data_IF_849297679776
#
_entry.id   IF_849297679776
#
_cell.length_a   1.000
_cell.length_b   1.000
_cell.length_c   1.000
_cell.angle_alpha   90.00
_cell.angle_beta   90.00
_cell.angle_gamma   90.00
#
_symmetry.space_group_name_H-M   'P 1'
#
loop_
_entity.id
_entity.type
_entity.pdbx_description
1 polymer ?
#
# COMPACT_ATOMS: atom_id res chain seq x y z
N UNK A 1 34.51 16.30 -9.72
CA UNK A 1 33.76 15.22 -10.30
C UNK A 1 33.31 13.80 -9.51
N UNK A 2 34.23 13.21 -9.50
CA UNK A 2 33.99 11.69 -9.11
C UNK A 2 33.03 11.87 -7.57
N UNK A 3 32.98 12.64 -6.66
CA UNK A 3 31.81 12.94 -5.31
C UNK A 3 31.03 13.31 -6.13
N UNK A 4 30.61 13.85 -6.60
CA UNK A 4 29.05 14.62 -7.47
C UNK A 4 28.67 13.44 -8.12
N UNK A 5 29.45 12.67 -8.73
CA UNK A 5 28.77 11.17 -9.40
C UNK A 5 28.39 9.90 -8.15
N UNK A 6 29.24 10.35 -7.20
CA UNK A 6 29.45 9.33 -5.50
C UNK A 6 27.61 9.58 -4.77
N UNK A 7 27.56 10.96 -4.70
CA UNK A 7 26.05 11.68 -4.21
C UNK A 7 25.20 11.25 -5.33
N UNK A 8 25.50 11.49 -6.52
CA UNK A 8 24.20 11.38 -7.39
C UNK A 8 23.90 9.46 -6.87
N UNK A 9 24.76 8.65 -7.23
CA UNK A 9 24.61 7.19 -7.05
C UNK A 9 23.73 6.96 -5.89
N UNK A 10 24.32 7.55 -4.77
CA UNK A 10 23.82 7.04 -3.50
C UNK A 10 22.58 7.60 -3.19
N UNK A 11 22.10 8.84 -3.53
CA UNK A 11 20.49 9.17 -3.74
C UNK A 11 20.11 8.22 -4.75
N UNK A 12 20.35 8.03 -6.05
CA UNK A 12 20.02 7.18 -6.85
C UNK A 12 19.65 5.73 -6.58
N UNK A 13 20.68 5.01 -5.37
CA UNK A 13 20.33 4.13 -4.59
C UNK A 13 19.85 4.07 -3.75
N UNK A 14 19.38 4.64 -3.02
CA UNK A 14 17.79 5.45 -1.78
C UNK A 14 16.63 4.96 -2.81
N UNK A 15 16.43 6.16 -3.67
CA UNK A 15 15.25 5.97 -4.24
C UNK A 15 14.74 4.86 -5.10
N UNK A 16 15.95 4.13 -5.27
CA UNK A 16 15.81 2.85 -6.07
C UNK A 16 15.25 1.81 -4.92
N UNK A 17 15.47 1.82 -3.85
CA UNK A 17 15.34 1.02 -2.83
C UNK A 17 13.98 1.94 -1.93
N UNK A 18 13.65 2.74 -2.09
CA UNK A 18 12.17 2.95 -1.60
C UNK A 18 11.00 2.66 -2.86
N UNK A 19 11.03 3.13 -3.65
CA UNK A 19 10.34 2.67 -5.14
C UNK A 19 10.25 0.86 -4.71
N UNK A 20 11.18 0.06 -4.81
CA UNK A 20 11.38 -1.30 -4.42
C UNK A 20 10.15 -1.48 -3.19
N UNK A 21 10.64 -0.60 -2.27
CA UNK A 21 9.43 -1.29 -0.68
C UNK A 21 8.15 -0.65 -1.19
N UNK A 22 7.97 0.65 -1.79
CA UNK A 22 6.62 0.45 -2.38
C UNK A 22 5.85 -0.22 -3.18
N UNK A 23 7.03 -1.07 -4.57
CA UNK A 23 6.06 -2.52 -5.01
C UNK A 23 5.77 -3.55 -4.03
N UNK A 24 6.40 -3.48 -2.84
CA UNK A 24 6.22 -5.03 -1.98
C UNK A 24 4.91 -4.13 -1.10
N UNK A 25 5.04 -3.49 -1.04
CA UNK A 25 4.00 -2.75 0.10
C UNK A 25 2.40 -2.89 -0.72
N UNK A 26 2.83 -2.47 -2.64
CA UNK A 26 1.65 -2.60 -3.56
C UNK A 26 1.22 -4.58 -3.44
N UNK A 27 2.22 -4.82 -3.38
CA UNK A 27 1.79 -6.68 -3.79
C UNK A 27 1.57 -7.18 -2.58
N UNK A 28 1.72 -6.23 -1.17
CA UNK A 28 1.46 -7.12 -0.35
C UNK A 28 -0.24 -6.71 0.15
N UNK A 29 -0.75 -5.35 -0.24
CA UNK A 29 -1.62 -5.29 -0.12
C UNK A 29 -2.48 -5.72 -1.54
N UNK A 30 -2.22 -6.27 -2.22
CA UNK A 30 -3.03 -6.75 -3.59
C UNK A 30 -3.21 -8.11 -3.04
N UNK A 31 -2.08 -9.31 -2.96
CA UNK A 31 -2.14 -10.19 -2.71
C UNK A 31 -2.54 -10.82 -0.88
N UNK A 32 -3.37 -10.12 -0.20
CA UNK A 32 -3.67 -10.17 1.25
C UNK A 32 -4.33 -9.56 1.48
N UNK A 33 -6.51 -10.06 0.92
CA UNK A 33 -7.27 -9.14 1.18
C UNK A 33 -7.37 -9.08 3.09
N UNK A 34 -8.34 -7.90 3.38
CA UNK A 34 -8.41 -7.48 4.50
C UNK A 34 -9.52 -8.65 5.37
N UNK A 35 -9.15 -8.94 6.33
CA UNK A 35 -9.75 -10.26 6.98
C UNK A 35 -11.27 -9.88 7.05
N UNK A 36 -11.97 -10.60 6.79
CA UNK A 36 -13.31 -10.87 7.14
C UNK A 36 -13.36 -11.11 8.61
N UNK A 37 -14.43 -10.26 8.91
CA UNK A 37 -14.45 -10.85 10.61
C UNK A 37 -15.28 -12.19 10.69
N UNK A 38 -14.39 -12.83 12.02
CA UNK A 38 -14.86 -14.01 12.00
C UNK A 38 -16.25 -14.94 12.42
N UNK A 39 -17.02 -13.40 13.02
CA UNK A 39 -18.26 -13.93 13.55
C UNK A 39 -19.24 -13.97 12.06
N UNK A 40 -19.52 -14.85 11.76
CA UNK A 40 -20.92 -14.87 10.79
C UNK A 40 -21.83 -13.77 10.86
N UNK A 41 -22.15 -13.07 9.73
CA UNK A 41 -23.13 -12.44 10.00
C UNK A 41 -24.27 -13.52 9.76
N UNK A 42 -25.36 -12.61 10.60
CA UNK A 42 -26.63 -13.59 11.25
C UNK A 42 -27.43 -14.14 10.09
N UNK A 43 -27.18 -13.26 8.88
CA UNK A 43 -28.15 -13.32 7.92
C UNK A 43 -27.19 -13.56 6.41
N UNK A 44 -26.10 -14.24 6.45
CA UNK A 44 -25.29 -15.28 5.85
C UNK A 44 -25.93 -16.84 5.54
N UNK A 45 -26.57 -16.99 4.42
CA UNK A 45 -26.62 -18.63 3.96
C UNK A 45 -25.51 -19.53 4.66
N UNK A 46 -23.91 -18.66 3.67
CA UNK A 46 -22.98 -19.55 3.64
C UNK A 46 -21.49 -18.39 4.08
N UNK A 47 -21.11 -18.53 5.14
CA UNK A 47 -20.13 -17.44 5.63
C UNK A 47 -18.92 -18.14 4.70
N UNK A 48 -19.05 -19.02 4.41
CA UNK A 48 -17.02 -19.59 4.08
C UNK A 48 -17.12 -18.80 2.36
N UNK A 49 -18.61 -19.10 1.86
CA UNK A 49 -18.35 -18.76 0.12
C UNK A 49 -18.45 -17.09 0.35
N UNK A 50 -18.85 -16.60 1.21
CA UNK A 50 -18.69 -14.96 2.00
C UNK A 50 -17.18 -14.99 1.58
N UNK A 51 -16.38 -15.49 2.57
CA UNK A 51 -14.84 -15.49 2.95
C UNK A 51 -14.40 -15.91 1.67
N UNK A 52 -14.47 -16.96 1.01
CA UNK A 52 -14.15 -16.62 -0.49
C UNK A 52 -14.27 -15.71 -1.49
N UNK A 53 -15.58 -15.24 -1.64
CA UNK A 53 -15.80 -14.02 -2.63
C UNK A 53 -15.45 -12.86 -1.73
N UNK A 54 -15.04 -12.48 -0.85
CA UNK A 54 -14.20 -11.73 -0.87
C UNK A 54 -12.61 -11.36 -0.64
N UNK A 55 -12.00 -12.87 -0.98
CA UNK A 55 -10.93 -12.71 -0.91
C UNK A 55 -10.70 -12.58 -2.59
N UNK A 56 -11.24 -13.25 -3.39
CA UNK A 56 -11.34 -13.22 -5.11
C UNK A 56 -11.84 -12.15 -5.94
N UNK A 57 -12.89 -11.63 -4.72
CA UNK A 57 -12.97 -9.64 -5.22
C UNK A 57 -12.23 -8.97 -5.01
N UNK A 58 -11.53 -9.27 -3.94
CA UNK A 58 -10.77 -8.47 -3.61
C UNK A 58 -9.13 -8.17 -4.19
N UNK A 59 -8.81 -9.64 -4.89
CA UNK A 59 -7.56 -9.38 -5.87
C UNK A 59 -8.18 -9.21 -7.31
N UNK A 60 -9.60 -9.33 -7.62
CA UNK A 60 -9.81 -9.00 -8.84
C UNK A 60 -10.16 -7.22 -8.87
N UNK A 61 -10.76 -6.73 -8.19
CA UNK A 61 -10.81 -5.42 -8.03
C UNK A 61 -9.86 -4.39 -7.35
N UNK A 62 -9.31 -5.09 -6.66
CA UNK A 62 -8.17 -4.23 -5.83
C UNK A 62 -6.78 -4.51 -6.52
N UNK A 63 -6.66 -5.93 -5.91
CA UNK A 63 -5.16 -6.25 -6.37
C UNK A 63 -4.92 -6.39 -8.12
N UNK A 64 -5.66 -6.77 -9.20
CA UNK A 64 -5.33 -6.79 -10.33
C UNK A 64 -6.08 -5.12 -10.94
N UNK A 65 -6.79 -4.86 -10.60
CA UNK A 65 -7.46 -3.29 -11.47
C UNK A 65 -7.06 -2.27 -10.86
N UNK A 66 -6.48 -2.35 -9.68
CA UNK A 66 -5.91 -0.78 -9.27
C UNK A 66 -4.59 -0.98 -8.81
N UNK A 67 -4.47 -1.57 -8.15
CA UNK A 67 -3.13 -2.22 -7.54
C UNK A 67 -1.78 -1.92 -8.11
N UNK A 68 -2.01 -2.98 -9.35
CA UNK A 68 -1.35 -3.99 -10.13
C UNK A 68 -1.88 -3.36 -11.53
N UNK A 69 -2.40 -2.65 -11.99
CA UNK A 69 -3.18 -2.51 -13.61
C UNK A 69 -2.41 -1.70 -14.56
N UNK A 70 -1.15 -0.97 -13.69
CA UNK A 70 -0.58 0.06 -14.63
C UNK A 70 1.02 -0.20 -14.08
N UNK A 71 1.97 0.00 -15.61
CA UNK A 71 3.30 0.45 -15.11
C UNK A 71 3.58 1.60 -13.97
N UNK A 72 2.87 2.78 -14.12
CA UNK A 72 2.80 3.62 -13.11
C UNK A 72 1.59 3.64 -12.27
N UNK A 73 1.48 2.37 -11.41
CA UNK A 73 0.18 2.16 -10.67
C UNK A 73 -0.55 4.05 -9.34
N UNK A 74 -1.51 4.17 -9.33
CA UNK A 74 -2.11 5.39 -8.75
C UNK A 74 -1.18 5.06 -7.26
N UNK A 75 -0.80 6.38 -6.30
CA UNK A 75 -0.44 6.40 -4.80
C UNK A 75 -0.98 5.19 -3.98
N UNK A 76 -0.65 4.69 -3.46
CA UNK A 76 -1.17 3.41 -2.29
C UNK A 76 -2.34 4.75 -1.09
N UNK A 77 -2.09 5.69 -1.38
CA UNK A 77 -2.87 6.89 -0.22
C UNK A 77 -4.48 6.83 -0.73
N UNK A 78 -4.00 6.60 -2.45
CA UNK A 78 -5.66 7.14 -2.99
C UNK A 78 -6.19 5.52 -2.97
N UNK A 79 -5.63 4.20 -2.97
CA UNK A 79 -6.83 3.43 -2.93
C UNK A 79 -7.78 3.37 -2.25
N UNK A 80 -7.71 4.23 -0.71
CA UNK A 80 -9.06 3.55 -0.09
C UNK A 80 -10.26 4.75 -0.70
N UNK A 81 -9.84 5.52 -1.41
CA UNK A 81 -11.00 6.08 -2.23
C UNK A 81 -11.40 5.31 -3.01
N UNK A 82 -10.56 4.38 -3.64
CA UNK A 82 -11.37 3.75 -5.30
C UNK A 82 -11.68 2.26 -4.17
N UNK A 83 -11.57 1.84 -3.34
CA UNK A 83 -12.34 0.84 -2.33
C UNK A 83 -13.11 1.68 -1.70
N UNK A 84 -13.51 2.58 -1.43
CA UNK A 84 -14.72 3.31 -0.73
C UNK A 84 -16.23 3.34 -2.33
N UNK A 85 -15.22 3.61 -3.36
CA UNK A 85 -16.50 3.55 -4.73
C UNK A 85 -16.96 1.86 -5.22
N UNK A 86 -16.10 1.09 -4.55
CA UNK A 86 -16.58 -0.48 -4.73
C UNK A 86 -17.91 -0.65 -3.72
N UNK A 87 -18.80 -1.52 -4.57
CA UNK A 87 -19.91 -2.36 -3.82
C UNK A 87 -19.73 -4.10 -3.73
N UNK A 88 -20.83 -4.71 -3.51
CA UNK A 88 -20.93 -5.99 -3.09
C UNK A 88 -21.22 -6.76 -4.63
N UNK A 89 -21.33 -5.97 -5.72
CA UNK A 89 -21.45 -6.22 -7.37
C UNK A 89 -20.20 -6.70 -7.83
N UNK A 90 -18.85 -5.48 -7.03
CA UNK A 90 -17.84 -6.03 -7.14
C UNK A 90 -16.86 -7.10 -6.81
N UNK A 91 -17.74 -7.72 -5.92
CA UNK A 91 -17.59 -9.13 -4.89
C UNK A 91 -18.07 -10.29 -5.25
N UNK A 92 -18.56 -10.97 -6.46
CA UNK A 92 -19.54 -12.24 -6.41
C UNK A 92 -19.47 -13.34 -5.82
N UNK A 93 -21.20 -13.32 -5.12
CA UNK A 93 -21.10 -14.35 -4.32
C UNK A 93 -20.89 -13.57 -2.58
N UNK A 94 -20.66 -12.56 -2.65
CA UNK A 94 -20.23 -12.15 -1.43
C UNK A 94 -22.29 -11.76 -0.87
N UNK A 95 -22.23 -11.90 0.17
CA UNK A 95 -23.72 -11.34 0.89
C UNK A 95 -23.44 -10.06 1.03
N UNK A 96 -24.34 -9.22 1.07
CA UNK A 96 -24.39 -7.66 1.14
C UNK A 96 -24.11 -7.33 2.61
N UNK A 97 -24.47 -8.27 3.47
CA UNK A 97 -24.07 -7.47 5.18
C UNK A 97 -22.43 -8.19 5.24
N UNK A 98 -22.39 -9.25 5.19
CA UNK A 98 -21.00 -9.67 5.29
C UNK A 98 -19.89 -8.42 4.50
N UNK A 99 -20.52 -7.80 3.20
CA UNK A 99 -19.51 -7.02 2.33
C UNK A 99 -19.44 -5.48 3.06
N UNK A 100 -20.71 -5.46 3.71
CA UNK A 100 -20.78 -3.86 4.79
C UNK A 100 -19.49 -4.06 5.99
N UNK A 101 -19.65 -5.04 6.71
CA UNK A 101 -18.97 -5.40 7.59
C UNK A 101 -17.23 -5.31 7.74
N UNK A 102 -16.92 -6.04 6.12
CA UNK A 102 -15.35 -6.34 5.96
C UNK A 102 -14.88 -4.89 5.71
N UNK A 103 -16.47 -3.84 4.67
CA UNK A 103 -15.85 -2.70 4.56
C UNK A 103 -15.53 -1.53 5.77
N UNK A 104 -16.28 -1.65 6.82
CA UNK A 104 -16.23 -0.74 7.97
C UNK A 104 -14.96 -0.97 8.48
N UNK A 105 -14.62 -2.75 8.66
CA UNK A 105 -13.18 -2.58 9.45
C UNK A 105 -11.95 -2.49 8.47
N UNK A 106 -12.03 -2.44 7.23
CA UNK A 106 -10.78 -1.74 6.12
C UNK A 106 -11.01 -0.17 6.54
N UNK A 107 -12.17 0.47 6.72
CA UNK A 107 -12.16 1.84 6.64
C UNK A 107 -11.83 2.44 7.57
N UNK A 108 -12.12 2.32 8.40
CA UNK A 108 -11.37 2.40 10.33
C UNK A 108 -9.97 1.94 10.49
N UNK A 109 -9.17 2.09 9.44
CA UNK A 109 -7.61 2.00 9.56
C UNK A 109 -7.18 2.43 8.12
N UNK A 110 -6.41 3.38 8.23
CA UNK A 110 -5.76 4.30 7.44
C UNK A 110 -4.36 3.62 6.81
N UNK A 111 -4.35 2.79 6.42
CA UNK A 111 -2.95 1.39 6.50
C UNK A 111 -2.70 1.63 5.08
N UNK A 112 -3.13 2.11 4.04
CA UNK A 112 -2.49 2.03 2.75
C UNK A 112 -1.72 3.96 2.98
N UNK A 113 -2.24 4.80 4.03
CA UNK A 113 -1.51 6.22 3.90
C UNK A 113 -0.24 5.78 4.53
N UNK A 114 -0.48 4.94 6.03
CA UNK A 114 0.72 4.84 6.65
C UNK A 114 1.75 4.24 6.22
N UNK A 115 1.73 2.95 5.55
CA UNK A 115 2.30 2.34 4.66
C UNK A 115 3.04 3.18 3.52
N UNK A 116 2.58 3.87 2.81
CA UNK A 116 3.23 4.87 1.78
C UNK A 116 3.94 5.92 2.54
N UNK A 117 3.39 7.06 3.56
CA UNK A 117 4.15 7.97 4.46
C UNK A 117 5.12 7.53 4.86
N UNK A 118 5.09 6.30 6.18
CA UNK A 118 6.29 5.73 6.09
C UNK A 118 7.72 5.37 5.49
N UNK A 119 7.35 4.79 4.50
CA UNK A 119 8.26 4.44 3.29
C UNK A 119 8.95 5.78 2.77
N UNK A 120 8.37 7.08 2.59
CA UNK A 120 8.54 8.39 1.80
C UNK A 120 9.49 8.45 3.08
N UNK A 121 8.93 9.06 4.16
CA UNK A 121 9.38 9.50 5.73
C UNK A 121 10.91 8.72 5.94
N UNK A 122 11.04 7.35 5.71
CA UNK A 122 12.32 6.65 5.96
C UNK A 122 13.80 6.78 4.91
N UNK A 123 12.86 7.61 3.78
CA UNK A 123 13.47 7.13 2.50
C UNK A 123 14.18 9.15 2.84
N UNK A 124 13.55 9.91 3.32
CA UNK A 124 14.01 11.29 3.22
C UNK A 124 14.87 11.18 4.28
N UNK A 125 14.72 10.94 5.81
CA UNK A 125 15.72 10.72 6.70
C UNK A 125 16.87 10.38 6.27
N UNK A 126 17.21 9.69 5.61
CA UNK A 126 18.60 8.99 4.94
C UNK A 126 18.72 9.76 4.32
N UNK A 127 18.02 10.17 3.01
CA UNK A 127 18.62 11.55 2.25
C UNK A 127 19.35 12.70 3.05
N UNK A 128 18.34 13.07 3.87
CA UNK A 128 18.98 14.21 5.05
C UNK A 128 20.28 14.10 5.55
N UNK A 129 19.94 13.03 6.45
CA UNK A 129 21.38 12.74 7.19
C UNK A 129 22.61 12.61 6.45
N UNK A 130 22.36 12.71 5.11
CA UNK A 130 22.99 12.55 4.17
C UNK A 130 23.60 13.52 3.97
N UNK A 131 23.10 14.27 3.69
CA UNK A 131 23.12 15.92 3.29
C UNK A 131 24.32 16.87 4.50
N UNK A 132 23.33 16.60 5.44
CA UNK A 132 23.98 17.33 6.75
C UNK A 132 25.11 16.66 6.88
N UNK A 133 25.50 15.35 6.74
CA UNK A 133 26.88 14.65 7.15
C UNK A 133 27.54 15.30 5.94
N UNK A 134 27.32 15.63 4.96
CA UNK A 134 28.41 16.23 3.73
C UNK A 134 28.69 17.75 4.37
N UNK A 135 27.39 18.50 5.16
CA UNK A 135 27.47 19.64 5.55
C UNK A 135 28.87 19.80 6.44
N UNK A 136 28.00 19.06 7.51
CA UNK A 136 29.38 19.04 8.70
C UNK A 136 31.13 18.39 8.07
N UNK A 137 31.06 17.69 7.39
CA UNK A 137 32.46 17.23 6.88
C UNK A 137 32.94 18.61 6.04
N UNK A 138 32.32 19.63 5.38
CA UNK A 138 33.12 20.81 4.41
C UNK A 138 33.16 21.88 5.69
N UNK A 139 32.52 21.62 6.22
CA UNK A 139 32.96 23.30 7.77
C UNK A 139 33.86 22.73 8.32
N UNK A 140 34.30 21.33 8.91
CA UNK A 140 35.54 20.95 9.86
C UNK A 140 36.63 21.07 8.62
N UNK A 141 36.74 20.28 6.99
CA UNK A 141 37.43 20.88 6.73
C UNK A 141 37.85 21.82 5.78
N UNK A 142 36.90 23.09 5.69
CA UNK A 142 37.54 24.36 4.87
C UNK A 142 38.08 25.38 6.12
#
# INVERSE_FOLDING_TARGET
MERVQKLGLKTYYILTKTRDTLIQERLNFSLYAPRLTPIPCLDCDNHAVCHSSWKSGWWNAVGQNYLLCSPHPPPLKGALNFIKSLTAADFPGIHHICFTEAMKDLMAADRFAEAEDGVVEDAVVVVQAFNETQTLYYRVNA
#
